data_IF_856136088473
#
_entry.id   IF_856136088473
#
_cell.length_a   1.000
_cell.length_b   1.000
_cell.length_c   1.000
_cell.angle_alpha   90.00
_cell.angle_beta   90.00
_cell.angle_gamma   90.00
#
_symmetry.space_group_name_H-M   'P 1'
#
loop_
_entity.id
_entity.type
_entity.pdbx_description
1 polymer ?
#
# COMPACT_ATOMS: atom_id res chain seq x y z
N UNK A 1 30.65 48.03 9.35
CA UNK A 1 32.03 48.04 8.71
C UNK A 1 31.90 46.03 8.33
N UNK A 2 31.75 45.96 7.18
CA UNK A 2 32.11 44.46 6.93
C UNK A 2 32.80 43.72 5.80
N UNK A 3 34.34 43.57 5.96
CA UNK A 3 35.35 43.19 5.07
C UNK A 3 34.95 42.22 3.89
N UNK A 4 35.09 43.30 3.01
CA UNK A 4 35.42 42.22 1.50
C UNK A 4 36.42 41.48 1.52
N UNK A 5 36.13 39.79 1.41
CA UNK A 5 37.31 38.72 1.04
C UNK A 5 37.54 39.06 -0.33
N UNK A 6 38.37 39.26 -1.14
CA UNK A 6 39.20 38.94 -1.77
C UNK A 6 38.88 37.48 -2.44
N UNK A 7 38.37 36.88 -3.51
CA UNK A 7 38.49 35.92 -4.17
C UNK A 7 39.44 35.70 -4.98
N UNK A 8 40.37 34.79 -4.83
CA UNK A 8 41.71 34.29 -6.10
C UNK A 8 40.79 34.34 -7.32
N UNK A 9 41.49 34.66 -8.35
CA UNK A 9 41.81 34.33 -9.67
C UNK A 9 42.56 33.36 -10.05
N UNK A 10 41.64 32.20 -9.86
CA UNK A 10 42.65 30.65 -10.73
C UNK A 10 42.16 30.91 -11.79
N UNK A 11 43.36 30.17 -13.13
CA UNK A 11 43.52 29.34 -14.24
C UNK A 11 42.31 28.58 -14.54
N UNK A 12 41.43 29.63 -15.17
CA UNK A 12 40.74 28.34 -15.91
C UNK A 12 41.26 27.18 -16.75
N UNK A 13 41.25 26.39 -16.67
CA UNK A 13 41.41 24.93 -17.01
C UNK A 13 40.46 24.95 -17.91
N UNK A 14 40.87 24.24 -19.82
CA UNK A 14 40.02 23.90 -20.24
C UNK A 14 39.19 23.00 -20.37
N UNK A 15 37.73 22.43 -20.42
CA UNK A 15 37.26 21.14 -20.43
C UNK A 15 36.44 20.94 -19.33
N UNK A 16 35.91 21.27 -18.02
CA UNK A 16 34.65 20.98 -17.58
C UNK A 16 33.31 21.65 -18.14
N UNK A 17 33.09 20.68 -19.24
CA UNK A 17 32.11 20.76 -20.43
C UNK A 17 31.30 20.16 -19.06
N UNK A 18 29.78 20.44 -18.25
CA UNK A 18 29.70 20.39 -17.18
C UNK A 18 28.65 19.01 -17.79
N UNK A 19 29.44 17.50 -16.93
CA UNK A 19 28.50 16.53 -17.47
C UNK A 19 27.13 16.52 -17.63
N UNK A 20 26.74 16.59 -18.64
CA UNK A 20 25.08 15.97 -19.27
C UNK A 20 24.51 15.04 -18.09
N UNK A 21 23.49 15.84 -17.24
CA UNK A 21 22.92 14.81 -16.39
C UNK A 21 21.74 14.18 -17.36
N UNK A 22 21.29 12.90 -16.81
CA UNK A 22 19.92 12.31 -17.17
C UNK A 22 19.07 13.04 -16.51
N UNK A 23 18.23 13.47 -17.80
CA UNK A 23 16.75 14.76 -17.49
C UNK A 23 17.34 16.01 -18.37
N UNK A 24 18.84 16.45 -18.80
CA UNK A 24 18.97 17.45 -19.35
C UNK A 24 18.47 17.82 -20.55
N UNK A 25 18.45 18.46 -21.06
CA UNK A 25 17.66 18.96 -22.59
C UNK A 25 18.48 19.15 -23.14
N UNK A 26 18.73 18.92 -24.49
CA UNK A 26 20.28 19.18 -25.37
C UNK A 26 19.33 19.18 -26.74
N UNK A 27 20.32 20.03 -27.54
CA UNK A 27 20.14 20.41 -29.19
C UNK A 27 21.19 19.43 -29.75
N UNK A 28 21.14 18.55 -30.52
CA UNK A 28 21.64 17.82 -31.47
C UNK A 28 22.38 18.29 -32.50
N UNK A 29 23.95 18.58 -32.38
CA UNK A 29 24.54 19.59 -33.58
C UNK A 29 25.79 18.82 -34.01
N UNK A 30 26.01 18.83 -34.88
CA UNK A 30 27.05 18.55 -35.94
C UNK A 30 27.50 16.71 -36.24
N UNK A 31 26.58 16.42 -36.40
CA UNK A 31 26.48 14.89 -37.22
C UNK A 31 26.58 15.08 -38.63
N UNK A 32 27.86 14.09 -38.78
CA UNK A 32 28.26 14.00 -40.66
C UNK A 32 27.48 13.56 -41.44
N UNK A 33 26.93 12.38 -40.68
CA UNK A 33 26.16 11.17 -41.57
C UNK A 33 25.02 11.37 -42.12
N UNK A 34 24.48 11.03 -42.97
CA UNK A 34 23.16 11.55 -43.88
C UNK A 34 21.81 11.15 -42.63
N UNK A 35 22.02 10.15 -42.54
CA UNK A 35 21.00 10.24 -41.02
C UNK A 35 21.40 11.09 -40.37
N UNK A 36 22.47 10.97 -39.57
CA UNK A 36 22.54 12.03 -38.38
C UNK A 36 22.55 13.65 -39.27
N UNK A 37 22.67 13.94 -40.31
CA UNK A 37 22.16 15.37 -40.83
C UNK A 37 20.89 15.39 -40.06
N UNK A 38 20.23 14.61 -40.07
CA UNK A 38 18.19 15.01 -40.43
C UNK A 38 17.93 15.04 -38.97
N UNK A 39 19.50 14.84 -37.76
CA UNK A 39 19.15 15.05 -36.74
C UNK A 39 19.20 16.26 -36.06
N UNK A 40 20.26 17.02 -36.67
CA UNK A 40 21.16 18.27 -36.73
C UNK A 40 20.02 19.03 -36.45
N UNK A 41 20.22 20.15 -35.36
CA UNK A 41 19.26 20.68 -35.09
C UNK A 41 17.49 20.51 -34.13
N UNK A 42 17.51 19.12 -34.20
CA UNK A 42 16.48 18.30 -33.30
C UNK A 42 17.44 18.96 -31.75
N UNK A 43 15.87 18.09 -31.01
CA UNK A 43 16.42 18.59 -29.57
C UNK A 43 15.91 17.24 -28.66
N UNK A 44 16.53 16.90 -27.98
CA UNK A 44 16.27 15.49 -27.20
C UNK A 44 16.49 15.87 -25.31
N UNK A 45 16.58 14.70 -24.48
CA UNK A 45 16.38 14.44 -23.00
C UNK A 45 17.73 13.31 -23.09
N UNK A 46 18.13 13.40 -22.00
CA UNK A 46 19.46 12.60 -21.89
C UNK A 46 18.85 11.24 -21.02
N UNK A 47 18.65 10.21 -21.37
CA UNK A 47 18.01 9.52 -20.83
C UNK A 47 19.47 8.24 -19.35
N UNK A 48 20.35 8.69 -20.10
CA UNK A 48 20.90 7.96 -18.76
C UNK A 48 22.51 8.28 -18.75
N UNK A 49 23.38 7.81 -17.64
CA UNK A 49 25.09 8.21 -17.99
C UNK A 49 25.24 7.86 -18.96
N UNK A 50 26.37 8.46 -19.41
CA UNK A 50 27.15 8.14 -21.02
C UNK A 50 27.80 6.75 -20.72
N UNK A 51 27.51 6.14 -22.46
CA UNK A 51 28.21 4.59 -22.19
C UNK A 51 29.57 5.22 -22.77
N UNK A 52 30.60 4.40 -22.70
CA UNK A 52 32.45 4.68 -23.24
C UNK A 52 31.97 3.50 -24.32
N UNK A 53 31.98 3.90 -25.37
CA UNK A 53 32.88 3.18 -26.56
C UNK A 53 34.08 2.28 -26.62
N UNK A 54 34.32 1.41 -26.91
CA UNK A 54 35.54 0.49 -27.04
C UNK A 54 36.60 1.89 -27.20
N UNK A 55 36.24 2.83 -28.13
CA UNK A 55 37.89 3.96 -28.39
C UNK A 55 37.34 4.89 -27.39
N UNK A 56 36.71 4.25 -26.21
CA UNK A 56 36.78 5.62 -25.25
C UNK A 56 36.27 7.08 -25.46
N UNK A 57 35.36 6.85 -26.24
CA UNK A 57 34.07 8.11 -26.77
C UNK A 57 33.11 7.79 -26.10
N UNK A 58 32.56 9.00 -25.08
CA UNK A 58 31.62 9.36 -24.60
C UNK A 58 29.98 9.43 -25.39
N UNK A 59 29.25 8.30 -25.19
CA UNK A 59 27.89 8.79 -26.13
C UNK A 59 26.78 8.54 -24.88
N UNK A 60 25.97 9.62 -25.03
CA UNK A 60 24.50 9.48 -23.88
C UNK A 60 23.49 8.77 -25.41
N UNK A 61 22.85 8.36 -24.72
CA UNK A 61 21.40 7.70 -25.20
C UNK A 61 20.64 9.06 -25.35
N UNK A 62 20.31 9.14 -25.99
CA UNK A 62 19.26 10.92 -25.99
C UNK A 62 17.67 10.15 -26.83
N UNK A 63 16.61 10.89 -26.16
CA UNK A 63 14.97 10.81 -26.05
C UNK A 63 15.15 11.83 -27.05
N UNK A 64 14.75 11.72 -28.72
CA UNK A 64 14.35 12.61 -29.54
C UNK A 64 13.00 13.17 -29.34
N UNK A 65 12.57 14.39 -29.08
CA UNK A 65 11.06 14.76 -29.21
C UNK A 65 11.35 15.71 -30.08
N UNK A 66 12.12 16.20 -30.82
CA UNK A 66 11.50 17.63 -31.82
C UNK A 66 13.05 17.13 -32.90
N UNK A 67 12.26 17.29 -34.02
CA UNK A 67 13.61 17.36 -35.38
C UNK A 67 13.06 17.97 -36.48
N UNK A 68 13.80 19.11 -36.43
CA UNK A 68 13.42 19.81 -37.77
C UNK A 68 12.87 18.91 -39.29
N UNK A 69 11.83 19.39 -39.87
CA UNK A 69 11.15 18.64 -40.79
C UNK A 69 11.96 18.77 -42.04
N UNK A 70 12.54 17.83 -43.48
CA UNK A 70 12.81 17.88 -44.42
C UNK A 70 12.55 18.87 -44.99
N UNK A 71 10.90 19.84 -44.66
CA UNK A 71 10.81 21.17 -45.22
C UNK A 71 10.90 22.77 -44.36
N UNK A 72 11.62 22.64 -43.42
CA UNK A 72 12.34 23.33 -42.89
C UNK A 72 10.73 23.98 -41.77
N UNK A 73 9.43 23.25 -41.77
CA UNK A 73 9.10 23.44 -40.95
C UNK A 73 8.83 23.57 -39.38
N UNK A 74 8.80 23.86 -38.34
CA UNK A 74 9.12 23.78 -36.80
C UNK A 74 7.80 22.67 -36.54
N UNK A 75 7.48 21.83 -37.59
CA UNK A 75 6.77 20.64 -37.23
C UNK A 75 7.12 19.55 -36.57
N UNK A 76 6.92 19.41 -35.19
CA UNK A 76 7.87 18.28 -34.15
C UNK A 76 7.07 17.03 -34.57
N UNK A 77 7.99 16.40 -34.69
CA UNK A 77 7.39 14.79 -35.37
C UNK A 77 8.16 14.12 -33.70
N UNK A 78 7.30 13.01 -32.90
CA UNK A 78 7.89 12.10 -32.26
C UNK A 78 8.49 11.52 -32.52
N UNK A 79 9.80 11.03 -32.04
CA UNK A 79 10.31 10.38 -32.85
C UNK A 79 10.20 8.56 -31.92
N UNK A 80 10.04 7.52 -32.40
CA UNK A 80 10.22 6.01 -31.82
C UNK A 80 10.51 6.34 -30.78
N UNK A 81 10.62 5.74 -29.40
CA UNK A 81 10.87 6.03 -28.43
C UNK A 81 12.06 4.75 -27.98
N UNK A 82 12.04 4.22 -29.14
CA UNK A 82 12.84 2.71 -29.11
C UNK A 82 14.03 3.15 -29.64
N UNK A 83 13.90 3.99 -30.25
CA UNK A 83 15.13 4.60 -30.94
C UNK A 83 16.15 5.43 -29.98
N UNK A 84 16.68 4.68 -28.75
CA UNK A 84 17.95 4.90 -28.81
C UNK A 84 18.99 5.20 -29.10
N UNK A 85 19.25 5.92 -29.55
CA UNK A 85 20.46 6.40 -30.63
C UNK A 85 21.91 7.23 -29.41
N UNK A 86 22.67 6.54 -29.34
CA UNK A 86 24.07 7.20 -28.71
C UNK A 86 24.57 8.48 -29.22
N UNK A 87 24.51 9.72 -29.23
CA UNK A 87 24.94 10.94 -29.27
C UNK A 87 26.32 10.64 -28.70
N UNK A 88 27.35 11.28 -29.50
CA UNK A 88 28.41 12.02 -28.82
C UNK A 88 28.46 13.09 -27.93
N UNK A 89 28.96 13.22 -26.92
CA UNK A 89 29.14 14.20 -25.84
C UNK A 89 29.52 16.22 -26.54
N UNK A 90 30.42 15.70 -27.93
CA UNK A 90 30.86 17.42 -28.76
C UNK A 90 29.69 17.20 -30.02
N UNK A 91 28.49 16.93 -29.80
CA UNK A 91 26.92 16.73 -30.76
C UNK A 91 26.06 17.18 -29.89
N UNK A 92 26.04 17.19 -28.62
CA UNK A 92 25.09 17.72 -27.87
C UNK A 92 24.86 19.14 -27.11
N UNK A 93 24.47 20.15 -27.45
CA UNK A 93 24.81 21.40 -26.49
C UNK A 93 23.39 21.37 -25.22
N UNK A 94 23.57 21.98 -23.92
CA UNK A 94 22.39 22.58 -23.74
C UNK A 94 21.53 23.04 -24.17
N UNK A 95 20.21 23.05 -23.79
CA UNK A 95 18.95 23.79 -24.82
C UNK A 95 18.26 24.42 -23.63
N UNK A 96 18.62 25.94 -23.60
CA UNK A 96 18.44 26.55 -23.01
C UNK A 96 16.76 26.47 -22.84
N UNK A 97 16.21 26.14 -22.24
CA UNK A 97 14.80 25.56 -22.06
C UNK A 97 13.37 27.11 -22.57
N UNK A 98 12.36 26.54 -23.48
CA UNK A 98 11.75 27.29 -23.76
C UNK A 98 10.14 27.05 -22.48
N UNK A 99 10.05 27.45 -21.90
CA UNK A 99 8.57 27.56 -21.14
C UNK A 99 7.93 26.82 -21.59
N UNK A 100 7.39 27.28 -23.21
CA UNK A 100 6.48 27.21 -24.11
C UNK A 100 6.20 25.90 -24.63
N UNK A 101 7.66 25.24 -25.20
CA UNK A 101 7.98 23.91 -25.72
C UNK A 101 7.92 23.16 -24.67
N UNK A 102 7.38 23.29 -23.25
CA UNK A 102 6.77 22.20 -22.41
C UNK A 102 5.71 22.00 -22.24
N UNK A 103 4.84 22.73 -23.07
CA UNK A 103 3.74 22.16 -23.44
C UNK A 103 3.30 21.35 -24.30
N UNK A 104 4.29 21.34 -25.31
CA UNK A 104 3.86 20.27 -26.23
C UNK A 104 4.19 18.99 -25.97
N UNK A 105 5.53 19.15 -25.39
CA UNK A 105 6.41 17.65 -24.62
C UNK A 105 4.60 17.48 -23.73
N UNK A 106 4.13 17.96 -22.78
CA UNK A 106 3.39 17.53 -21.88
C UNK A 106 2.30 16.69 -22.92
N UNK A 107 1.77 17.18 -24.45
CA UNK A 107 0.85 16.59 -24.76
C UNK A 107 1.39 15.72 -25.56
N UNK A 108 2.52 15.35 -25.94
CA UNK A 108 2.76 14.05 -26.07
C UNK A 108 3.07 13.04 -25.29
N UNK A 109 3.29 13.14 -24.20
CA UNK A 109 3.57 12.51 -22.90
C UNK A 109 1.82 11.50 -22.86
N UNK A 110 0.72 12.79 -23.07
CA UNK A 110 -0.31 12.39 -22.27
C UNK A 110 -1.15 11.92 -23.60
N UNK A 111 -0.89 12.13 -24.84
CA UNK A 111 -1.28 11.03 -25.72
C UNK A 111 -0.64 9.76 -26.14
N UNK A 112 0.94 9.68 -25.64
CA UNK A 112 1.67 8.64 -25.80
C UNK A 112 0.90 7.53 -24.36
N UNK A 113 0.70 8.02 -23.37
CA UNK A 113 0.43 6.88 -22.19
C UNK A 113 -0.99 6.64 -22.41
N UNK A 114 -1.70 7.43 -22.71
CA UNK A 114 -3.12 6.60 -23.19
C UNK A 114 -3.02 5.65 -24.39
N UNK A 115 -2.17 5.87 -24.95
CA UNK A 115 -2.05 5.07 -26.04
C UNK A 115 -1.48 3.29 -26.02
N UNK A 116 -0.16 3.99 -24.79
CA UNK A 116 0.17 2.82 -24.04
C UNK A 116 -1.03 1.92 -23.14
N UNK A 117 -1.75 2.54 -22.25
CA UNK A 117 -2.48 1.74 -21.76
C UNK A 117 -3.33 0.90 -22.20
N UNK A 118 -3.81 0.87 -23.49
CA UNK A 118 -4.56 0.01 -24.16
C UNK A 118 -3.62 -1.04 -25.19
N UNK A 119 -2.02 -1.27 -24.75
CA UNK A 119 -1.02 -1.91 -25.21
C UNK A 119 -0.24 -2.94 -24.26
N UNK A 120 -1.03 -2.94 -23.20
CA UNK A 120 -0.30 -3.69 -22.03
C UNK A 120 1.08 -3.57 -21.18
N UNK A 121 1.67 -4.41 -20.65
CA UNK A 121 2.87 -4.13 -19.47
C UNK A 121 3.95 -3.46 -20.64
N UNK A 122 4.44 -3.69 -21.40
CA UNK A 122 5.82 -3.07 -22.04
C UNK A 122 5.95 -1.76 -22.35
N UNK A 123 4.62 -1.49 -22.32
CA UNK A 123 3.73 -0.20 -22.97
C UNK A 123 3.50 0.46 -21.88
N UNK A 124 3.19 0.10 -20.61
CA UNK A 124 3.12 0.87 -19.54
C UNK A 124 4.80 1.13 -19.00
N UNK A 125 5.36 0.05 -18.95
CA UNK A 125 7.33 0.87 -18.74
C UNK A 125 7.62 2.08 -19.59
N UNK A 126 7.08 1.94 -20.90
CA UNK A 126 7.09 2.94 -21.60
C UNK A 126 6.50 4.70 -21.27
N UNK A 127 5.46 4.40 -20.70
CA UNK A 127 4.84 5.37 -20.01
C UNK A 127 5.48 5.86 -18.86
N UNK A 128 6.46 4.66 -18.19
CA UNK A 128 6.32 5.29 -16.97
C UNK A 128 7.76 6.00 -17.17
N UNK A 129 8.86 5.54 -18.17
CA UNK A 129 9.96 6.20 -18.22
C UNK A 129 9.25 7.98 -18.54
N UNK A 130 8.69 7.99 -19.92
CA UNK A 130 8.06 9.41 -20.00
C UNK A 130 8.01 9.91 -18.98
N UNK A 131 7.52 9.60 -17.64
CA UNK A 131 6.68 10.02 -16.61
C UNK A 131 7.65 10.54 -15.82
N UNK A 132 8.61 9.44 -15.39
CA UNK A 132 9.75 10.30 -14.69
C UNK A 132 10.99 10.69 -15.69
N UNK A 133 10.83 11.26 -16.97
CA UNK A 133 11.73 12.24 -17.64
C UNK A 133 10.70 13.61 -17.46
N UNK A 134 9.73 13.61 -17.25
CA UNK A 134 8.59 15.34 -16.64
C UNK A 134 9.08 15.30 -15.49
N UNK A 135 8.79 14.34 -15.00
CA UNK A 135 8.97 14.46 -12.94
C UNK A 135 10.06 15.20 -12.84
N UNK A 136 11.22 14.55 -13.53
CA UNK A 136 12.61 15.35 -13.60
C UNK A 136 12.41 17.02 -13.59
N UNK A 137 12.23 17.03 -14.78
CA UNK A 137 11.84 18.51 -15.85
C UNK A 137 11.46 19.42 -15.34
N UNK A 138 9.75 18.92 -14.73
CA UNK A 138 8.37 19.45 -13.91
C UNK A 138 8.80 19.07 -12.27
N UNK A 139 9.73 19.00 -11.36
CA UNK A 139 9.47 18.45 -9.90
C UNK A 139 8.76 19.15 -9.05
N UNK A 140 7.86 20.21 -9.49
CA UNK A 140 7.06 20.78 -9.08
C UNK A 140 5.63 20.54 -9.40
N UNK A 141 5.20 20.21 -10.41
CA UNK A 141 3.85 19.91 -11.28
C UNK A 141 3.73 18.72 -10.43
N UNK A 142 2.51 18.64 -8.98
CA UNK A 142 1.51 17.90 -8.89
C UNK A 142 1.10 16.77 -9.72
N UNK A 143 0.13 17.35 -10.55
CA UNK A 143 -0.42 16.65 -11.55
C UNK A 143 0.99 15.45 -11.84
N UNK A 144 1.40 15.90 -12.79
CA UNK A 144 2.65 15.01 -12.87
C UNK A 144 2.97 14.01 -12.11
N UNK A 145 3.57 14.51 -10.98
CA UNK A 145 3.84 13.62 -9.95
C UNK A 145 2.67 12.33 -9.37
N UNK A 146 1.53 12.63 -9.12
CA UNK A 146 0.41 11.64 -9.20
C UNK A 146 0.48 10.77 -10.20
N UNK A 147 0.32 11.48 -11.11
CA UNK A 147 0.27 10.21 -12.93
C UNK A 147 1.29 9.50 -12.47
N UNK A 148 2.69 9.77 -12.43
CA UNK A 148 4.18 9.21 -12.13
C UNK A 148 3.78 8.03 -10.96
N UNK A 149 3.12 8.71 -9.70
CA UNK A 149 3.08 7.74 -8.50
C UNK A 149 2.16 6.65 -8.58
N UNK A 150 1.12 6.92 -9.56
CA UNK A 150 -0.19 6.06 -9.64
C UNK A 150 0.42 4.83 -10.81
N UNK A 151 0.98 5.16 -11.54
CA UNK A 151 1.77 4.50 -12.70
C UNK A 151 2.73 3.62 -12.43
N UNK A 152 3.17 3.90 -11.09
CA UNK A 152 4.54 3.38 -10.86
C UNK A 152 3.64 1.81 -9.72
N UNK A 153 2.63 2.73 -8.57
CA UNK A 153 1.90 1.80 -8.03
C UNK A 153 1.13 0.68 -9.17
N UNK A 154 0.35 0.90 -9.98
CA UNK A 154 0.09 0.08 -11.03
C UNK A 154 0.98 -0.76 -11.56
N UNK A 155 2.31 -0.99 -11.25
CA UNK A 155 3.51 -2.07 -11.72
C UNK A 155 3.99 -2.21 -10.29
N UNK A 156 2.95 -1.97 -9.18
CA UNK A 156 3.52 -2.47 -7.35
C UNK A 156 5.10 -1.94 -7.42
N UNK A 157 5.39 -1.03 -7.29
CA UNK A 157 6.34 -0.09 -7.35
C UNK A 157 6.02 0.66 -6.13
N UNK A 158 5.52 0.64 -5.12
CA UNK A 158 4.74 1.33 -3.79
C UNK A 158 5.29 2.26 -3.45
N UNK A 159 6.43 1.45 -2.99
CA UNK A 159 7.82 2.61 -2.19
C UNK A 159 8.43 3.33 -2.99
N UNK A 160 8.92 3.39 -4.68
CA UNK A 160 9.38 4.57 -5.39
C UNK A 160 7.81 5.52 -5.46
N UNK A 161 6.65 4.73 -5.90
CA UNK A 161 5.78 5.69 -5.95
C UNK A 161 5.49 6.82 -4.71
N UNK A 162 5.74 6.76 -3.65
CA UNK A 162 5.90 6.96 -2.44
C UNK A 162 6.88 8.10 -2.23
N UNK A 163 7.77 7.59 -2.83
CA UNK A 163 9.48 8.17 -2.78
C UNK A 163 8.84 9.58 -3.65
N UNK A 164 8.32 9.80 -4.76
CA UNK A 164 7.99 10.42 -6.08
C UNK A 164 6.92 11.95 -4.91
N UNK A 165 6.03 11.11 -4.23
CA UNK A 165 4.86 11.86 -3.94
C UNK A 165 5.12 12.93 -2.48
N UNK A 166 6.25 12.12 -2.13
CA UNK A 166 6.86 12.46 -0.75
C UNK A 166 7.22 13.70 -0.32
N UNK A 167 7.95 14.52 -1.44
CA UNK A 167 9.05 15.60 -1.65
C UNK A 167 7.65 16.84 -2.00
N UNK A 168 6.41 16.17 -2.68
CA UNK A 168 5.68 17.19 -2.77
C UNK A 168 4.79 17.84 -1.41
N UNK A 169 4.49 16.40 -0.51
CA UNK A 169 3.70 16.62 0.66
C UNK A 169 4.82 17.65 1.99
N UNK A 170 6.15 17.30 2.18
CA UNK A 170 6.70 18.29 2.65
C UNK A 170 6.81 19.83 2.21
N UNK A 171 6.87 19.78 0.79
CA UNK A 171 6.20 21.72 0.46
C UNK A 171 5.02 22.39 0.57
N UNK A 172 3.70 21.53 1.36
CA UNK A 172 2.40 21.69 1.25
C UNK A 172 1.83 22.61 -0.21
N UNK A 173 1.73 21.94 -1.26
CA UNK A 173 1.65 22.17 -2.18
C UNK A 173 0.23 22.28 -2.32
N UNK A 174 -0.69 21.60 -1.31
CA UNK A 174 -2.04 21.42 -1.39
C UNK A 174 -2.92 22.03 -0.58
N UNK A 175 -3.84 22.76 -0.36
CA UNK A 175 -4.49 23.16 0.39
C UNK A 175 -5.95 22.03 0.63
N UNK A 176 -6.33 22.11 1.62
CA UNK A 176 -7.34 21.05 1.92
C UNK A 176 -8.72 21.89 1.10
N UNK A 177 -8.85 23.53 0.96
CA UNK A 177 -9.40 23.67 -0.44
C UNK A 177 -9.29 23.89 -1.83
N UNK A 178 -8.12 22.73 -2.46
CA UNK A 178 -8.29 22.62 -3.23
C UNK A 178 -9.32 21.27 -3.84
N UNK A 179 -10.14 21.47 -4.84
CA UNK A 179 -10.51 20.36 -5.33
C UNK A 179 -10.23 18.97 -5.66
N UNK A 180 -8.60 18.70 -5.76
CA UNK A 180 -8.11 17.23 -5.83
C UNK A 180 -7.71 17.10 -4.82
N UNK A 181 -7.59 17.78 -3.48
CA UNK A 181 -7.32 17.22 -1.86
C UNK A 181 -7.53 16.13 -1.94
N UNK A 182 -9.06 15.67 -2.23
CA UNK A 182 -9.49 14.12 -1.68
C UNK A 182 -8.99 13.01 -2.33
N UNK A 183 -8.67 13.09 -4.11
CA UNK A 183 -7.82 12.02 -4.46
C UNK A 183 -6.26 12.13 -4.16
N UNK A 184 -6.00 13.21 -3.92
CA UNK A 184 -4.68 13.37 -3.44
C UNK A 184 -4.46 12.45 -1.98
N UNK A 185 -5.14 12.72 -0.67
CA UNK A 185 -5.42 12.33 -0.22
C UNK A 185 -5.46 10.74 -0.14
N UNK A 186 -6.67 10.08 -1.03
CA UNK A 186 -6.98 8.92 -1.18
C UNK A 186 -5.39 8.06 -1.53
N UNK A 187 -5.24 8.47 -2.64
CA UNK A 187 -3.82 7.92 -3.70
C UNK A 187 -2.42 8.06 -2.50
N UNK A 188 -2.90 8.89 -1.76
CA UNK A 188 -1.53 8.93 -0.95
C UNK A 188 -1.77 7.92 0.59
N UNK A 189 -2.97 8.28 0.89
CA UNK A 189 -3.04 6.53 2.04
C UNK A 189 -2.65 5.37 1.64
N UNK A 190 -3.26 4.99 0.24
CA UNK A 190 -3.00 3.38 -0.59
C UNK A 190 -1.54 3.60 -0.50
N UNK A 191 -0.56 4.59 -1.11
CA UNK A 191 0.72 4.20 -0.80
C UNK A 191 1.23 4.02 0.21
N UNK A 192 0.93 4.58 1.31
CA UNK A 192 1.66 4.36 2.51
C UNK A 192 1.62 3.11 2.49
N UNK A 193 0.15 2.46 2.45
CA UNK A 193 -0.59 1.74 3.10
C UNK A 193 0.40 -0.10 2.58
N UNK A 194 0.57 0.74 0.96
CA UNK A 194 1.45 -0.81 0.77
C UNK A 194 2.48 -0.51 0.74
N UNK A 195 3.20 0.36 0.65
CA UNK A 195 4.94 0.60 1.23
C UNK A 195 5.09 -0.34 2.57
N UNK A 196 3.92 -0.32 3.38
CA UNK A 196 4.22 -0.75 5.17
C UNK A 196 4.33 0.03 5.91
N UNK A 197 4.98 1.84 5.45
CA UNK A 197 5.23 2.73 6.24
C UNK A 197 4.78 3.82 6.61
N UNK A 198 5.00 4.01 7.73
CA UNK A 198 4.43 5.50 8.58
C UNK A 198 2.33 4.99 8.45
N UNK A 199 1.76 3.75 8.73
CA UNK A 199 0.49 3.68 8.95
C UNK A 199 -0.07 4.75 9.23
N UNK A 200 -0.12 5.24 10.71
CA UNK A 200 -0.76 6.08 11.48
C UNK A 200 -1.30 7.43 10.22
N UNK A 201 0.30 7.64 9.54
CA UNK A 201 0.07 8.66 8.44
C UNK A 201 -1.02 8.31 7.36
N UNK A 202 -0.94 7.22 6.98
CA UNK A 202 -2.21 6.51 5.87
C UNK A 202 -3.49 7.15 6.45
N UNK A 203 -3.11 6.51 7.42
CA UNK A 203 -4.93 6.77 8.42
C UNK A 203 -5.08 7.81 8.55
N UNK A 204 -4.27 8.68 9.26
CA UNK A 204 -4.56 10.46 8.75
C UNK A 204 -4.98 11.28 7.52
N UNK A 205 -4.15 10.50 6.62
CA UNK A 205 -4.78 10.86 5.36
C UNK A 205 -6.21 10.50 4.73
N UNK A 206 -6.68 9.08 5.12
CA UNK A 206 -7.61 8.08 4.82
C UNK A 206 -8.81 9.81 5.28
N UNK A 207 -8.84 9.84 6.88
CA UNK A 207 -9.94 10.52 7.39
C UNK A 207 -9.89 12.00 6.99
N UNK A 208 -9.13 12.51 6.14
CA UNK A 208 -9.07 13.92 6.01
C UNK A 208 -9.45 14.26 4.41
N UNK A 209 -10.35 12.98 3.67
CA UNK A 209 -11.12 12.97 2.91
C UNK A 209 -12.34 13.31 3.41
N UNK A 210 -12.99 14.42 2.82
CA UNK A 210 -14.36 14.63 2.93
C UNK A 210 -15.59 13.41 2.57
N UNK A 211 -16.68 12.87 3.33
CA UNK A 211 -17.50 12.54 2.84
C UNK A 211 -18.62 12.80 2.62
N UNK A 212 -18.63 14.23 1.58
CA UNK A 212 -19.88 15.00 1.65
C UNK A 212 -20.38 14.33 0.24
N UNK A 213 -19.70 13.48 -0.69
CA UNK A 213 -20.56 12.75 -1.75
C UNK A 213 -20.13 11.35 -1.55
N UNK A 214 -21.07 10.45 -2.08
CA UNK A 214 -20.57 8.61 -2.36
C UNK A 214 -19.36 8.57 -2.57
N UNK A 215 -19.11 9.55 -3.82
CA UNK A 215 -17.72 9.34 -4.59
C UNK A 215 -16.40 8.57 -3.08
N UNK A 216 -16.61 10.21 -2.62
CA UNK A 216 -15.80 10.51 -1.42
C UNK A 216 -15.93 9.40 -0.51
N UNK A 217 -16.92 9.01 0.01
CA UNK A 217 -17.20 8.10 0.75
C UNK A 217 -16.74 6.06 0.15
N UNK A 218 -16.82 6.27 -1.25
CA UNK A 218 -15.76 5.03 -1.62
C UNK A 218 -14.85 5.28 -1.37
N UNK A 219 -14.01 6.46 -1.93
CA UNK A 219 -12.46 6.48 -1.88
C UNK A 219 -12.27 6.64 -0.14
N UNK A 220 -13.03 7.02 0.95
CA UNK A 220 -12.68 6.57 2.39
C UNK A 220 -12.27 5.06 3.04
N UNK A 221 -13.50 4.48 2.08
CA UNK A 221 -13.31 3.24 2.46
C UNK A 221 -12.68 2.27 1.60
N UNK A 222 -12.25 2.68 0.60
CA UNK A 222 -11.07 1.76 -0.22
C UNK A 222 -9.59 1.79 0.03
N UNK A 223 -9.19 3.47 1.11
CA UNK A 223 -8.40 3.73 1.87
C UNK A 223 -8.22 3.12 2.75
N UNK A 224 -9.57 2.65 3.54
CA UNK A 224 -9.11 2.12 4.91
C UNK A 224 -9.35 0.84 4.82
N UNK A 225 -9.71 0.18 3.95
CA UNK A 225 -9.74 -1.31 3.29
C UNK A 225 -8.44 -1.58 2.96
N UNK A 226 -8.14 -0.97 2.18
CA UNK A 226 -6.72 -1.22 2.26
C UNK A 226 -5.14 -1.20 3.20
N UNK A 227 -5.71 -0.30 4.21
CA UNK A 227 -4.60 0.05 5.35
C UNK A 227 -4.75 -1.36 6.08
N UNK A 228 -6.05 -1.66 6.43
CA UNK A 228 -6.38 -2.52 7.14
C UNK A 228 -5.99 -3.60 6.79
N UNK A 229 -6.46 -4.21 5.54
CA UNK A 229 -5.43 -5.32 5.07
C UNK A 229 -3.88 -5.72 5.01
N UNK A 230 -3.43 -4.34 4.76
CA UNK A 230 -1.91 -4.11 4.88
C UNK A 230 -1.73 -4.44 6.45
N UNK A 231 -2.38 -3.66 7.73
CA UNK A 231 -2.22 -3.74 8.59
C UNK A 231 -2.13 -5.71 9.28
N UNK A 232 -3.51 -5.85 8.53
CA UNK A 232 -3.88 -7.79 8.87
C UNK A 232 -2.36 -8.13 8.65
N UNK A 233 -1.38 -8.09 7.29
CA UNK A 233 -0.44 -8.66 6.58
C UNK A 233 0.64 -8.45 7.48
N UNK A 234 0.70 -7.59 8.38
CA UNK A 234 1.90 -7.35 9.02
C UNK A 234 1.90 -8.38 10.37
N UNK A 235 0.83 -8.14 10.79
CA UNK A 235 0.56 -8.65 11.97
C UNK A 235 0.48 -10.52 11.91
N UNK A 236 0.19 -10.45 10.71
CA UNK A 236 0.68 -12.46 10.57
C UNK A 236 1.49 -12.73 10.46
N UNK A 237 2.48 -11.83 9.45
CA UNK A 237 3.82 -11.67 8.93
C UNK A 237 4.83 -11.79 10.32
N UNK A 238 4.32 -10.82 11.56
CA UNK A 238 5.41 -10.85 12.49
C UNK A 238 4.38 -10.94 13.62
N UNK A 239 4.07 -12.22 14.17
CA UNK A 239 3.07 -12.48 15.56
C UNK A 239 4.02 -12.42 17.00
N UNK A 240 5.35 -12.85 16.84
CA UNK A 240 6.16 -12.13 18.11
C UNK A 240 6.71 -11.12 18.31
N UNK A 241 6.80 -10.47 17.55
CA UNK A 241 6.84 -8.73 17.23
C UNK A 241 5.92 -7.77 18.22
N UNK A 242 6.12 -6.86 18.72
CA UNK A 242 5.98 -5.33 19.45
C UNK A 242 5.09 -4.70 18.23
N UNK A 243 3.87 -5.53 17.86
CA UNK A 243 2.97 -4.74 16.79
C UNK A 243 1.80 -4.39 17.52
N UNK A 244 1.79 -4.02 18.93
CA UNK A 244 0.98 -2.78 19.53
C UNK A 244 0.27 -1.54 18.61
N UNK A 245 1.28 -0.70 17.97
CA UNK A 245 0.50 0.26 17.43
C UNK A 245 -0.05 -0.21 15.97
N UNK A 246 0.73 -1.11 15.59
CA UNK A 246 0.07 -2.01 14.14
C UNK A 246 -1.30 -2.40 14.22
N UNK A 247 -1.36 -3.33 15.20
CA UNK A 247 -2.85 -3.56 15.75
C UNK A 247 -4.08 -1.86 16.10
N UNK A 248 -3.47 -1.61 17.31
CA UNK A 248 -3.71 -0.17 17.32
C UNK A 248 -4.23 0.53 16.16
N UNK A 249 -3.69 0.57 15.10
CA UNK A 249 -4.39 1.06 13.83
C UNK A 249 -5.28 0.27 13.06
N UNK A 250 -4.93 -0.79 12.63
CA UNK A 250 -6.09 -1.90 12.22
C UNK A 250 -7.17 -1.53 12.78
N UNK A 251 -7.22 -1.70 14.22
CA UNK A 251 -9.15 -1.76 14.56
C UNK A 251 -9.29 -0.31 14.19
N UNK A 252 -8.42 0.87 14.14
CA UNK A 252 -8.99 2.26 14.08
C UNK A 252 -9.83 2.07 12.67
N UNK A 253 -8.99 1.53 11.75
CA UNK A 253 -8.74 1.87 10.09
C UNK A 253 -10.58 0.94 10.37
N UNK A 254 -10.59 -0.43 11.07
CA UNK A 254 -11.65 -1.17 10.46
C UNK A 254 -12.94 -0.62 11.44
N UNK A 255 -13.32 0.51 12.34
CA UNK A 255 -13.79 1.63 13.57
C UNK A 255 -14.70 2.02 12.06
N UNK A 256 -13.64 2.91 11.47
CA UNK A 256 -13.77 4.06 10.61
C UNK A 256 -14.78 3.57 9.37
N UNK A 257 -14.49 1.67 8.85
CA UNK A 257 -15.14 1.51 7.99
C UNK A 257 -16.47 0.95 7.95
N UNK A 258 -16.32 1.09 9.61
CA UNK A 258 -17.64 0.48 9.78
C UNK A 258 -18.89 1.80 10.13
N UNK A 259 -18.03 2.83 10.15
CA UNK A 259 -19.02 4.03 10.28
C UNK A 259 -19.27 4.40 8.88
N UNK A 260 -18.90 4.14 7.64
CA UNK A 260 -19.46 4.25 6.93
C UNK A 260 -20.45 3.26 6.11
N UNK A 261 -20.34 2.11 6.36
CA UNK A 261 -21.43 1.12 6.34
C UNK A 261 -21.63 0.46 7.15
N UNK A 262 -22.60 1.01 8.25
CA UNK A 262 -22.83 0.32 9.66
C UNK A 262 -23.49 -0.68 9.58
N UNK A 263 -24.28 -0.97 8.58
CA UNK A 263 -25.14 -2.59 7.90
C UNK A 263 -24.20 -3.48 7.34
N UNK A 264 -22.82 -3.03 7.04
CA UNK A 264 -21.81 -4.18 6.58
C UNK A 264 -21.82 -5.62 7.77
N UNK A 265 -22.12 -6.95 7.45
CA UNK A 265 -21.23 -7.54 8.11
C UNK A 265 -20.00 -8.07 8.14
N UNK A 266 -19.30 -7.74 6.80
CA UNK A 266 -17.50 -7.92 6.36
C UNK A 266 -17.17 -6.82 7.07
N UNK A 267 -17.34 -5.98 7.91
CA UNK A 267 -16.90 -4.74 8.62
C UNK A 267 -17.18 -5.31 9.61
N UNK A 268 -17.88 -5.54 10.18
CA UNK A 268 -17.78 -6.43 11.55
C UNK A 268 -16.87 -6.95 11.68
N UNK A 269 -17.25 -8.11 11.08
CA UNK A 269 -16.29 -9.09 10.92
C UNK A 269 -14.45 -8.54 11.30
N UNK A 270 -14.34 -7.55 10.27
CA UNK A 270 -12.92 -6.94 9.89
C UNK A 270 -12.60 -6.55 10.80
N UNK A 271 -13.44 -5.73 11.46
CA UNK A 271 -13.24 -5.49 13.31
C UNK A 271 -13.28 -6.16 14.15
N UNK A 272 -14.23 -7.11 14.19
CA UNK A 272 -14.00 -8.03 15.19
C UNK A 272 -12.67 -9.39 15.13
N UNK A 273 -11.94 -9.17 13.70
CA UNK A 273 -10.43 -9.89 13.43
C UNK A 273 -9.47 -9.23 13.99
N UNK A 274 -9.61 -7.84 13.80
CA UNK A 274 -8.89 -6.71 14.41
C UNK A 274 -8.39 -6.60 15.70
N UNK A 275 -9.35 -6.67 16.15
CA UNK A 275 -9.69 -6.85 17.72
C UNK A 275 -9.24 -8.02 18.57
N UNK A 276 -9.27 -8.99 17.72
CA UNK A 276 -8.64 -10.10 17.90
C UNK A 276 -7.36 -9.97 17.98
N UNK A 277 -6.96 -9.73 16.77
CA UNK A 277 -5.22 -9.11 16.81
C UNK A 277 -4.50 -8.28 17.62
N UNK A 278 -5.38 -7.43 18.25
CA UNK A 278 -4.66 -6.27 19.28
C UNK A 278 -5.26 -7.28 20.49
N UNK A 279 -5.03 -7.90 20.69
CA UNK A 279 -5.49 -8.78 21.79
C UNK A 279 -6.40 -9.18 22.60
N UNK A 280 -7.76 -8.25 22.72
CA UNK A 280 -8.92 -8.06 22.96
C UNK A 280 -9.97 -8.66 22.03
N UNK A 281 -9.85 -9.94 22.69
CA UNK A 281 -10.24 -11.35 22.22
C UNK A 281 -12.06 -11.19 22.64
N UNK A 282 -12.41 -10.07 23.84
CA UNK A 282 -14.11 -10.04 24.41
C UNK A 282 -14.63 -9.01 23.20
N UNK A 283 -14.24 -7.78 23.01
CA UNK A 283 -14.83 -7.11 21.83
C UNK A 283 -14.78 -7.89 20.40
N UNK A 284 -13.58 -8.68 20.30
CA UNK A 284 -14.12 -9.48 19.31
C UNK A 284 -14.72 -10.21 18.84
N UNK A 285 -15.27 -11.18 19.80
CA UNK A 285 -16.36 -12.29 19.88
C UNK A 285 -17.80 -11.08 20.20
N UNK A 286 -17.47 -10.30 20.48
CA UNK A 286 -19.22 -9.27 20.83
C UNK A 286 -19.13 -9.00 19.21
N UNK A 287 -18.09 -8.10 18.69
CA UNK A 287 -18.41 -8.15 16.93
C UNK A 287 -18.95 -9.39 16.15
N UNK A 288 -17.85 -10.37 16.56
CA UNK A 288 -18.18 -11.61 15.58
C UNK A 288 -19.64 -11.97 15.72
N UNK A 289 -20.59 -11.85 17.19
CA UNK A 289 -21.83 -12.52 17.26
C UNK A 289 -22.46 -11.39 16.32
N UNK A 290 -22.29 -9.90 16.46
CA UNK A 290 -23.17 -8.84 15.70
C UNK A 290 -23.33 -9.60 14.43
N UNK A 291 -21.92 -9.22 13.93
CA UNK A 291 -22.02 -10.31 12.36
C UNK A 291 -22.88 -11.35 11.95
N UNK A 292 -22.84 -12.08 13.12
CA UNK A 292 -23.23 -13.64 12.55
C UNK A 292 -25.31 -13.38 12.95
N UNK A 293 -25.42 -12.57 13.74
CA UNK A 293 -26.89 -12.12 13.97
C UNK A 293 -27.81 -11.46 12.29
N UNK A 294 -26.94 -10.92 12.05
CA UNK A 294 -27.26 -9.98 10.67
C UNK A 294 -27.71 -11.16 9.64
N UNK A 295 -28.77 -11.10 8.82
CA UNK A 295 -29.22 -11.58 7.85
C UNK A 295 -28.85 -12.03 6.39
N UNK A 296 -27.98 -12.19 6.67
CA UNK A 296 -26.84 -12.79 4.78
C UNK A 296 -27.21 -13.93 4.06
N UNK A 297 -27.50 -14.30 3.39
CA UNK A 297 -27.28 -15.95 2.86
C UNK A 297 -26.14 -16.15 2.15
N UNK A 298 -25.08 -14.99 1.79
CA UNK A 298 -23.75 -15.83 0.95
C UNK A 298 -23.23 -15.42 2.42
N UNK A 299 -23.20 -15.64 3.22
CA UNK A 299 -22.42 -15.31 4.57
C UNK A 299 -21.94 -17.24 5.23
N UNK A 300 -20.35 -17.10 5.09
CA UNK A 300 -19.79 -18.35 5.48
C UNK A 300 -20.20 -18.03 7.22
N UNK A 301 -21.29 -18.74 7.93
CA UNK A 301 -21.64 -18.80 8.75
C UNK A 301 -20.85 -20.02 9.72
N UNK A 302 -20.47 -20.64 8.77
CA UNK A 302 -19.42 -22.22 9.57
C UNK A 302 -18.55 -21.48 9.67
N UNK A 303 -17.44 -20.72 9.02
CA UNK A 303 -16.08 -20.13 9.31
C UNK A 303 -15.94 -18.80 10.32
N UNK A 304 -17.11 -18.17 10.33
CA UNK A 304 -17.25 -16.92 11.46
C UNK A 304 -17.61 -17.62 12.43
N UNK A 305 -18.64 -18.84 12.50
CA UNK A 305 -18.81 -19.27 14.17
C UNK A 305 -17.31 -19.65 14.62
N UNK A 306 -16.37 -20.47 13.91
CA UNK A 306 -15.00 -21.16 13.92
C UNK A 306 -14.49 -19.83 14.79
N UNK A 307 -14.32 -18.77 13.68
CA UNK A 307 -13.47 -17.52 14.13
C UNK A 307 -13.88 -16.73 15.95
N UNK A 308 -15.48 -17.05 15.74
CA UNK A 308 -16.06 -16.39 16.95
C UNK A 308 -15.73 -17.23 18.48
N UNK A 309 -15.64 -18.77 18.09
CA UNK A 309 -15.00 -20.04 19.22
C UNK A 309 -13.73 -19.54 19.27
N UNK A 310 -12.63 -19.51 18.62
CA UNK A 310 -11.46 -18.71 19.12
C UNK A 310 -11.28 -17.84 19.75
N UNK A 311 -12.01 -16.72 19.25
CA UNK A 311 -11.85 -15.10 19.99
C UNK A 311 -12.51 -15.65 21.26
N UNK A 312 -13.97 -16.33 21.90
CA UNK A 312 -14.35 -16.64 23.24
C UNK A 312 -13.28 -17.23 24.09
N UNK A 313 -12.45 -18.31 23.45
CA UNK A 313 -11.43 -19.69 24.00
C UNK A 313 -10.40 -18.47 24.73
N UNK A 314 -10.01 -17.82 24.25
CA UNK A 314 -8.83 -16.73 24.96
C UNK A 314 -9.25 -15.07 25.78
N UNK A 315 -11.26 -15.57 26.19
CA UNK A 315 -11.71 -15.05 27.25
C UNK A 315 -11.90 -15.94 28.29
N UNK A 316 -11.37 -15.81 29.68
CA UNK A 316 -11.59 -16.51 30.71
C UNK A 316 -13.11 -16.17 31.01
N UNK A 317 -14.27 -16.63 31.23
CA UNK A 317 -15.61 -16.93 31.94
C UNK A 317 -16.45 -16.72 30.60
N UNK A 318 -16.04 -16.47 29.08
CA UNK A 318 -16.99 -16.37 28.33
C UNK A 318 -17.68 -17.45 28.01
N UNK A 319 -19.48 -17.65 27.73
CA UNK A 319 -20.02 -18.67 27.42
C UNK A 319 -19.66 -18.95 26.23
N UNK A 320 -19.07 -19.96 25.53
CA UNK A 320 -19.57 -20.91 24.13
C UNK A 320 -20.73 -21.35 23.98
N UNK A 321 -21.83 -20.40 24.08
CA UNK A 321 -23.10 -20.97 24.01
C UNK A 321 -23.78 -22.72 23.81
N UNK A 322 -22.80 -23.14 22.64
CA UNK A 322 -23.22 -24.32 22.45
C UNK A 322 -22.36 -25.47 22.50
N UNK A 323 -20.97 -24.76 22.67
CA UNK A 323 -19.36 -25.51 23.03
C UNK A 323 -19.16 -25.49 24.17
N UNK A 324 -18.69 -26.65 25.04
CA UNK A 324 -17.79 -26.78 26.26
C UNK A 324 -16.31 -26.54 25.70
N UNK A 325 -15.65 -25.80 26.05
CA UNK A 325 -14.27 -25.55 26.80
C UNK A 325 -13.39 -26.54 27.19
N UNK A 326 -12.54 -27.63 26.33
CA UNK A 326 -12.08 -28.57 27.13
C UNK A 326 -10.47 -28.00 26.90
N UNK A 327 -10.03 -28.45 28.13
CA UNK A 327 -8.89 -28.03 28.16
C UNK A 327 -7.72 -29.12 28.70
N UNK A 328 -7.20 -29.64 27.52
CA UNK A 328 -6.65 -31.12 26.89
C UNK A 328 -4.99 -31.16 28.04
N UNK A 329 -4.35 -29.52 28.01
CA UNK A 329 -2.87 -29.53 28.38
C UNK A 329 -3.24 -27.80 28.49
N UNK A 330 -2.12 -27.18 29.20
CA UNK A 330 -2.04 -25.97 29.74
C UNK A 330 -1.76 -24.98 28.50
N UNK A 331 -1.24 -25.91 27.06
CA UNK A 331 -1.33 -25.10 25.92
C UNK A 331 -2.31 -25.73 24.74
N UNK A 332 -2.92 -26.34 25.28
CA UNK A 332 -4.33 -27.47 24.32
C UNK A 332 -5.22 -26.83 24.93
N UNK A 333 -6.13 -25.85 23.84
CA UNK A 333 -7.76 -25.49 24.26
C UNK A 333 -8.41 -25.86 22.99
N UNK A 334 -9.46 -27.06 23.34
CA UNK A 334 -10.34 -27.72 22.16
C UNK A 334 -12.03 -27.46 22.80
N UNK A 335 -12.93 -26.94 21.97
CA UNK A 335 -14.33 -27.01 21.94
C UNK A 335 -15.34 -28.09 21.35
N UNK A 336 -15.87 -28.61 22.44
CA UNK A 336 -16.94 -29.69 22.00
C UNK A 336 -18.31 -28.97 21.91
N UNK A 337 -19.23 -29.65 20.86
CA UNK A 337 -20.47 -29.38 21.23
C UNK A 337 -21.27 -29.81 22.34
N UNK A 338 -22.39 -28.93 23.15
CA UNK A 338 -22.68 -29.71 24.67
C UNK A 338 -23.36 -30.66 24.21
N UNK A 339 -23.86 -31.08 23.26
CA UNK A 339 -24.84 -32.14 22.96
C UNK A 339 -23.85 -33.74 22.49
N UNK A 340 -22.14 -33.16 22.83
CA UNK A 340 -21.36 -34.29 22.30
C UNK A 340 -20.41 -34.35 23.40
N UNK A 341 -20.81 -33.31 24.80
CA UNK A 341 -19.90 -33.79 26.08
C UNK A 341 -19.65 -34.80 26.23
N UNK A 342 -20.96 -35.64 26.57
CA UNK A 342 -20.66 -37.04 27.30
C UNK A 342 -20.32 -37.60 26.39
N UNK A 343 -20.31 -37.90 25.20
CA UNK A 343 -19.08 -38.87 23.78
C UNK A 343 -17.77 -38.37 24.07
N UNK A 344 -17.54 -37.53 24.11
CA UNK A 344 -16.10 -36.89 24.29
C UNK A 344 -15.24 -37.15 25.47
N UNK A 345 -16.28 -37.11 26.75
CA UNK A 345 -15.69 -37.34 28.40
C UNK A 345 -15.57 -39.11 27.98
N UNK A 346 -16.61 -39.55 27.68
CA UNK A 346 -16.51 -41.15 27.62
C UNK A 346 -14.89 -41.41 27.08
N UNK A 347 -14.72 -41.24 25.60
CA UNK A 347 -13.71 -40.98 24.57
C UNK A 347 -12.55 -40.69 25.23
N UNK A 348 -11.89 -39.77 25.74
CA UNK A 348 -11.29 -39.03 26.68
C UNK A 348 -10.91 -39.98 28.35
N UNK A 349 -11.99 -40.54 28.89
CA UNK A 349 -12.02 -41.55 30.06
C UNK A 349 -10.91 -42.85 29.66
N UNK A 350 -12.04 -43.41 28.60
CA UNK A 350 -11.31 -44.12 27.84
C UNK A 350 -10.27 -44.35 27.22
N UNK A 351 -9.37 -43.46 27.09
CA UNK A 351 -7.89 -43.25 26.36
C UNK A 351 -7.11 -42.97 27.79
N UNK A 352 -7.31 -42.17 28.72
CA UNK A 352 -6.78 -41.82 29.24
C UNK A 352 -6.47 -43.39 30.83
N UNK A 353 -7.39 -44.04 30.43
CA UNK A 353 -7.39 -45.80 31.26
C UNK A 353 -6.14 -46.64 29.79
N UNK A 354 -5.63 -45.55 29.38
CA UNK A 354 -4.96 -46.84 28.39
C UNK A 354 -5.46 -47.92 27.46
N UNK A 355 -6.37 -47.70 27.23
CA UNK A 355 -7.16 -48.36 26.21
C UNK A 355 -7.47 -48.13 24.64
N UNK A 356 -6.31 -48.71 24.17
CA UNK A 356 -6.38 -47.87 22.31
C UNK A 356 -6.94 -48.40 22.01
N UNK A 357 -8.06 -48.01 21.24
CA UNK A 357 -9.33 -48.15 20.02
C UNK A 357 -8.51 -47.42 19.32
N UNK A 358 -8.51 -48.84 18.58
CA UNK A 358 -8.04 -48.87 16.71
C UNK A 358 -9.50 -48.21 16.20
N UNK A 359 -8.70 -47.43 15.12
CA UNK A 359 -9.61 -46.72 13.83
C UNK A 359 -9.76 -44.95 14.28
N UNK A 360 -8.77 -44.19 14.71
CA UNK A 360 -9.40 -42.89 14.30
C UNK A 360 -8.19 -41.76 14.30
N UNK A 361 -7.90 -40.89 13.10
CA UNK A 361 -6.58 -40.46 12.87
C UNK A 361 -6.62 -39.08 14.04
N UNK A 362 -5.38 -39.16 14.51
CA UNK A 362 -5.41 -38.20 15.18
C UNK A 362 -4.36 -36.98 14.42
N UNK A 363 -5.46 -35.93 15.13
CA UNK A 363 -4.65 -34.37 14.75
C UNK A 363 -3.52 -33.92 15.04
N UNK A 364 -2.01 -33.62 14.56
CA UNK A 364 -0.94 -33.68 15.13
C UNK A 364 -0.72 -32.36 16.16
N UNK A 365 -0.11 -32.46 17.25
CA UNK A 365 -0.07 -32.00 17.85
C UNK A 365 1.81 -31.47 18.23
N UNK A 366 2.55 -30.34 18.45
CA UNK A 366 3.29 -29.43 18.29
C UNK A 366 3.59 -29.11 19.86
N UNK A 367 4.55 -29.09 20.39
CA UNK A 367 4.66 -29.64 22.31
C UNK A 367 5.29 -28.20 22.55
N UNK A 368 4.97 -27.44 23.04
CA UNK A 368 5.59 -27.09 24.56
C UNK A 368 5.69 -26.59 25.72
N UNK A 369 6.29 -27.26 26.90
CA UNK A 369 6.67 -27.49 28.25
C UNK A 369 6.53 -26.15 29.12
N UNK A 370 5.43 -25.47 29.18
CA UNK A 370 5.61 -25.20 30.41
C UNK A 370 3.85 -24.97 31.45
N UNK A 371 3.96 -25.60 32.27
CA UNK A 371 2.84 -25.80 33.08
C UNK A 371 1.79 -24.38 33.74
N UNK A 372 0.84 -24.27 33.68
CA UNK A 372 -0.13 -22.99 34.15
C UNK A 372 -0.98 -23.73 34.91
N UNK A 373 -1.59 -23.48 36.21
CA UNK A 373 -2.13 -24.23 37.06
C UNK A 373 -3.98 -23.00 36.61
N UNK A 374 -4.91 -24.53 36.47
CA UNK A 374 -6.03 -24.32 36.02
C UNK A 374 -7.08 -23.16 37.75
N UNK A 375 -7.11 -22.39 37.69
CA UNK A 375 -8.41 -21.79 38.69
C UNK A 375 -9.94 -22.67 38.06
N UNK A 376 -10.55 -23.47 38.54
CA UNK A 376 -11.97 -23.23 38.09
C UNK A 376 -12.94 -22.03 38.94
N UNK A 377 -13.44 -21.62 38.28
CA UNK A 377 -14.74 -20.79 38.69
C UNK A 377 -16.11 -21.46 38.79
N UNK A 378 -16.65 -21.08 39.77
CA UNK A 378 -18.25 -22.00 39.55
C UNK A 378 -19.29 -21.48 38.17
N UNK A 379 -20.02 -22.19 37.47
CA UNK A 379 -20.73 -22.09 36.31
C UNK A 379 -21.52 -21.07 36.83
N UNK A 380 -22.20 -20.15 36.43
CA UNK A 380 -23.50 -19.78 36.36
C UNK A 380 -24.56 -20.57 36.52
N UNK A 381 -25.48 -20.20 36.83
CA UNK A 381 -26.54 -20.99 36.36
C UNK A 381 -27.87 -20.96 35.74
N UNK A 382 -27.82 -19.62 34.83
CA UNK A 382 -28.10 -18.94 33.76
C UNK A 382 -27.39 -18.31 33.08
N UNK A 383 -27.60 -17.96 31.70
CA UNK A 383 -27.15 -16.78 31.07
C UNK A 383 -27.50 -15.38 31.59
N UNK A 384 -28.06 -15.63 32.61
CA UNK A 384 -28.25 -14.29 32.86
C UNK A 384 -28.17 -13.64 34.60
N UNK A 385 -27.09 -14.62 34.70
CA UNK A 385 -26.26 -14.65 36.51
C UNK A 385 -25.54 -13.15 37.05
N UNK A 386 -26.60 -12.75 37.78
CA UNK A 386 -25.98 -11.46 38.40
C UNK A 386 -24.98 -11.46 39.17
N UNK A 387 -24.45 -12.25 39.60
CA UNK A 387 -22.95 -12.96 39.89
C UNK A 387 -21.75 -13.29 39.12
N UNK A 388 -22.14 -13.21 37.48
CA UNK A 388 -21.10 -13.57 36.86
C UNK A 388 -21.09 -12.40 35.76
N UNK A 389 -22.72 -11.65 35.73
CA UNK A 389 -22.52 -10.51 34.58
C UNK A 389 -22.92 -9.29 35.48
N UNK A 390 -22.59 -8.50 35.92
CA UNK A 390 -22.83 -6.75 36.39
C UNK A 390 -23.99 -6.21 35.91
N UNK A 391 -25.19 -6.12 36.22
CA UNK A 391 -26.08 -5.90 35.55
C UNK A 391 -26.22 -4.55 34.49
N UNK A 392 -25.25 -4.16 34.86
CA UNK A 392 -24.56 -2.94 33.64
C UNK A 392 -24.32 -3.55 32.22
N UNK A 393 -23.55 -4.45 32.19
CA UNK A 393 -23.35 -5.17 31.15
C UNK A 393 -24.51 -6.25 30.89
N UNK A 394 -26.03 -6.58 30.98
CA UNK A 394 -26.65 -7.25 30.87
C UNK A 394 -27.25 -6.28 30.13
N UNK A 395 -27.69 -5.06 30.71
CA UNK A 395 -28.46 -3.76 29.78
C UNK A 395 -28.19 -3.39 28.57
N UNK A 396 -26.55 -3.20 28.45
CA UNK A 396 -26.33 -2.96 27.01
C UNK A 396 -26.53 -3.74 26.13
N UNK A 397 -26.36 -5.61 26.29
CA UNK A 397 -26.71 -6.62 25.26
C UNK A 397 -27.99 -7.28 25.35
N UNK A 398 -28.89 -6.40 25.95
CA UNK A 398 -30.10 -6.56 25.67
C UNK A 398 -30.86 -5.80 24.74
N UNK A 399 -31.74 -5.58 23.97
CA UNK A 399 -32.50 -4.13 23.26
C UNK A 399 -33.83 -4.09 24.27
#
# INVERSE_FOLDING_TARGET
MMQRRSFFVGFLNESTMDQLAKGDYVIINGLQSDAGKKLNGGKGIILNKPTLTEDGVQRYPVLFYATKTASGGDDLVALDPTANKKIKAENLSPDPQDPTENTLLHEVAHRETAKLQAQGVEAMQKGIFWLEVYHGAWPDNLGLACNYASTLRSLDKSAEAFHVIKDYILGNYLSPSDPRYPHFCFDFSILRSKAGQQLSAALDYALQIPMDTPQHTEMVMDALLELALTCNRILQENPNEDNSQVAGIHVQACQESLKCRPESEAYMINLAAAYCMAGNNLEGARWYRRALAMPNPQFDVAHQTRNLMVAQLQCPGMPLEDHHVCHGSPSHVTSILKKDKEKWLLQNKLLSEGRNIQGMTSTMIVNSEEGGALIQHPMPSGPDDPEVFPEEFLKEIRP
#
